data_IF_810184673748
#
_entry.id   IF_810184673748
#
_cell.length_a   1.000
_cell.length_b   1.000
_cell.length_c   1.000
_cell.angle_alpha   90.00
_cell.angle_beta   90.00
_cell.angle_gamma   90.00
#
_symmetry.space_group_name_H-M   'P 1'
#
loop_
_entity.id
_entity.type
_entity.pdbx_description
1 polymer ?
#
# COMPACT_ATOMS: atom_id res chain seq x y z
N UNK A 1 23.03 -4.31 19.62
CA UNK A 1 23.37 -2.85 18.44
C UNK A 1 23.08 -3.80 16.93
N UNK A 2 22.21 -3.14 16.14
CA UNK A 2 22.37 -3.47 14.53
C UNK A 2 23.65 -3.12 13.85
N UNK A 3 24.57 -4.42 13.55
CA UNK A 3 25.62 -4.33 12.72
C UNK A 3 25.48 -5.29 11.75
N UNK A 4 26.27 -4.76 10.36
CA UNK A 4 26.56 -5.61 9.37
C UNK A 4 27.63 -6.86 9.89
N UNK A 5 28.02 -7.58 8.78
CA UNK A 5 28.97 -8.61 9.11
C UNK A 5 30.22 -8.03 9.18
N UNK A 6 30.40 -6.98 8.54
CA UNK A 6 31.91 -6.05 8.54
C UNK A 6 31.70 -5.32 9.67
N UNK A 7 31.43 -5.56 10.71
CA UNK A 7 30.88 -4.60 11.76
C UNK A 7 30.19 -2.98 11.80
N UNK A 8 30.13 -2.57 10.38
CA UNK A 8 29.52 -0.93 10.37
C UNK A 8 28.17 -1.21 10.96
N UNK A 9 28.43 -0.12 11.83
CA UNK A 9 26.39 -0.08 12.30
C UNK A 9 25.48 0.20 11.29
N UNK A 10 24.44 -0.07 11.40
CA UNK A 10 23.36 -0.26 9.90
C UNK A 10 22.53 1.44 10.38
N UNK A 11 22.09 1.51 11.31
CA UNK A 11 20.89 2.07 11.40
C UNK A 11 21.84 3.54 11.51
N UNK A 12 23.09 3.80 12.29
CA UNK A 12 23.66 4.28 12.88
C UNK A 12 24.94 4.94 11.61
N UNK A 13 25.19 4.55 10.35
CA UNK A 13 26.13 4.49 9.15
C UNK A 13 25.88 5.92 8.85
N UNK A 14 27.23 6.69 8.53
CA UNK A 14 27.15 7.80 7.89
C UNK A 14 26.31 7.97 6.71
N UNK A 15 26.39 6.92 5.87
CA UNK A 15 25.25 6.80 4.80
C UNK A 15 23.96 7.03 5.01
N UNK A 16 23.28 6.43 6.22
CA UNK A 16 21.95 5.82 6.12
C UNK A 16 21.84 7.60 6.83
N UNK A 17 22.49 7.42 8.15
CA UNK A 17 22.39 8.91 8.81
C UNK A 17 22.04 9.99 8.02
N UNK A 18 23.56 10.64 6.90
CA UNK A 18 23.10 11.85 6.73
C UNK A 18 21.68 12.16 5.71
N UNK A 19 21.63 10.90 5.04
CA UNK A 19 20.43 10.72 3.90
C UNK A 19 19.40 11.09 4.54
N UNK A 20 19.22 10.24 5.71
CA UNK A 20 17.87 10.44 6.48
C UNK A 20 17.82 11.62 7.50
N UNK A 21 18.63 12.41 7.76
CA UNK A 21 18.63 13.60 8.65
C UNK A 21 18.51 14.87 7.77
N UNK A 22 17.76 14.71 6.19
CA UNK A 22 17.56 15.58 5.73
C UNK A 22 16.56 16.44 6.32
N UNK A 23 16.79 17.48 6.64
CA UNK A 23 16.19 18.52 6.98
C UNK A 23 15.42 19.80 5.72
N UNK A 24 16.37 20.02 5.26
CA UNK A 24 15.99 21.16 4.15
C UNK A 24 15.36 20.06 2.65
N UNK A 25 14.25 20.43 3.35
CA UNK A 25 13.49 19.77 1.60
C UNK A 25 12.81 20.74 1.08
N UNK A 26 13.06 20.63 -0.44
CA UNK A 26 12.65 21.52 -1.23
C UNK A 26 11.38 20.90 -2.55
N UNK A 27 11.36 19.93 -2.36
CA UNK A 27 10.53 19.05 -3.13
C UNK A 27 9.42 18.41 -2.46
N UNK A 28 8.27 18.39 -3.97
CA UNK A 28 7.29 17.56 -2.87
C UNK A 28 7.44 16.50 -2.90
N UNK A 29 7.86 15.39 -3.57
CA UNK A 29 9.11 14.36 -3.33
C UNK A 29 9.47 13.90 -2.24
N UNK A 30 10.45 14.96 -1.89
CA UNK A 30 11.73 14.90 -0.84
C UNK A 30 10.36 15.17 0.53
N UNK A 31 9.56 16.13 0.35
CA UNK A 31 8.77 16.10 1.38
C UNK A 31 7.96 14.85 1.96
N UNK A 32 7.11 14.61 1.25
CA UNK A 32 6.31 13.13 1.02
C UNK A 32 7.45 11.98 1.93
N UNK A 33 8.74 12.01 1.21
CA UNK A 33 9.98 10.77 1.77
C UNK A 33 10.34 10.92 2.94
N UNK A 34 10.48 12.14 3.12
CA UNK A 34 11.30 12.47 4.64
C UNK A 34 10.84 13.36 5.89
N UNK A 35 9.39 13.59 5.43
CA UNK A 35 8.71 14.58 6.50
C UNK A 35 6.77 13.38 6.85
N UNK A 36 7.07 12.78 5.86
CA UNK A 36 5.46 11.95 5.72
C UNK A 36 5.66 10.81 5.86
N UNK A 37 6.91 10.07 5.15
CA UNK A 37 6.93 8.52 5.10
C UNK A 37 8.26 8.40 5.74
N UNK A 38 9.31 8.87 6.28
CA UNK A 38 10.04 8.86 7.17
C UNK A 38 10.53 7.00 7.36
N UNK A 39 9.81 6.43 8.15
CA UNK A 39 9.94 5.05 8.28
C UNK A 39 9.96 4.22 7.26
N UNK A 40 9.27 4.46 5.99
CA UNK A 40 9.51 4.04 5.00
C UNK A 40 10.39 3.99 3.70
N UNK A 41 10.80 5.29 4.08
CA UNK A 41 12.24 5.82 3.48
C UNK A 41 13.50 4.90 4.40
N UNK A 42 13.18 5.02 5.58
CA UNK A 42 14.50 3.95 6.11
C UNK A 42 14.68 2.70 5.91
N UNK A 43 13.52 2.45 5.61
CA UNK A 43 13.63 0.95 5.08
C UNK A 43 14.48 0.77 3.95
N UNK A 44 13.69 1.71 2.79
CA UNK A 44 14.73 2.01 1.47
C UNK A 44 16.12 2.19 1.51
N UNK A 45 16.70 2.94 2.18
CA UNK A 45 17.90 3.59 2.53
C UNK A 45 18.73 2.08 3.10
N UNK A 46 17.87 1.76 3.93
CA UNK A 46 18.84 0.39 4.41
C UNK A 46 19.05 -0.44 3.02
N UNK A 47 17.96 -1.14 2.37
CA UNK A 47 18.23 -1.76 1.38
C UNK A 47 19.15 -1.25 0.14
N UNK A 48 19.10 -0.01 0.22
CA UNK A 48 20.04 0.83 -0.81
C UNK A 48 21.85 0.45 -0.87
N UNK A 49 21.94 0.74 1.11
CA UNK A 49 23.26 0.67 1.14
C UNK A 49 23.95 -0.99 2.40
N UNK A 50 23.12 -1.13 2.30
CA UNK A 50 23.48 -2.83 2.57
C UNK A 50 22.78 -3.58 1.86
N UNK A 51 22.62 -3.77 0.68
CA UNK A 51 22.23 -4.72 -0.67
C UNK A 51 22.38 -6.21 -0.11
N UNK A 52 23.49 -6.22 0.44
CA UNK A 52 23.47 -7.91 0.81
C UNK A 52 22.96 -8.53 2.21
N UNK A 53 22.20 -7.46 2.58
CA UNK A 53 21.53 -7.77 3.91
C UNK A 53 20.01 -7.76 3.58
N UNK A 54 19.06 -8.18 4.07
CA UNK A 54 17.53 -8.39 3.86
C UNK A 54 16.90 -7.97 5.30
N UNK A 55 15.55 -7.17 5.12
CA UNK A 55 14.24 -6.99 5.81
C UNK A 55 13.89 -7.85 5.82
N UNK A 56 13.66 -8.14 7.04
CA UNK A 56 12.55 -9.47 7.83
C UNK A 56 11.82 -9.12 8.59
N UNK A 57 10.25 -9.93 8.13
CA UNK A 57 8.96 -9.66 9.31
C UNK A 57 8.99 -10.02 10.54
N UNK A 58 9.03 -10.07 11.69
CA UNK A 58 9.07 -10.32 12.78
C UNK A 58 7.41 -10.50 13.51
N UNK A 59 7.01 -12.34 13.44
CA UNK A 59 5.38 -11.93 13.85
C UNK A 59 5.44 -11.61 14.94
N UNK A 60 6.57 -11.81 16.10
CA UNK A 60 6.29 -11.94 17.82
C UNK A 60 6.44 -10.10 18.35
N UNK A 61 6.74 -9.45 17.02
CA UNK A 61 7.03 -8.05 16.93
C UNK A 61 5.33 -7.38 16.54
N UNK A 62 4.51 -7.39 18.21
CA UNK A 62 3.29 -6.64 17.85
C UNK A 62 3.30 -5.16 18.59
N UNK A 63 2.56 -4.49 17.80
CA UNK A 63 2.18 -2.80 18.17
C UNK A 63 0.64 -2.69 18.40
N UNK A 64 0.08 -2.19 19.37
CA UNK A 64 -0.93 -1.49 19.83
C UNK A 64 -0.96 -0.06 18.87
N UNK A 65 -2.05 0.57 18.37
CA UNK A 65 -2.40 1.46 17.47
C UNK A 65 -3.83 1.69 17.95
N UNK A 66 -3.99 3.18 18.37
CA UNK A 66 -5.74 3.44 18.41
C UNK A 66 -6.01 4.10 17.07
N UNK A 67 -7.14 3.59 16.83
CA UNK A 67 -7.72 3.80 15.65
C UNK A 67 -8.15 4.98 15.84
N UNK A 68 -8.34 5.69 14.50
CA UNK A 68 -9.00 7.25 14.33
C UNK A 68 -10.38 7.24 14.89
N UNK A 69 -10.83 8.44 16.00
CA UNK A 69 -12.13 8.30 16.05
C UNK A 69 -13.46 9.39 15.22
N UNK A 70 -12.49 9.99 14.70
CA UNK A 70 -13.12 10.90 13.69
C UNK A 70 -12.66 10.77 12.32
N UNK A 71 -13.88 10.73 11.13
CA UNK A 71 -13.18 11.00 9.86
C UNK A 71 -12.50 11.52 9.19
N UNK A 72 -12.28 12.73 9.71
CA UNK A 72 -11.16 14.39 9.75
C UNK A 72 -9.81 13.54 10.26
N UNK A 73 -9.43 12.60 11.27
CA UNK A 73 -8.33 12.66 11.68
C UNK A 73 -7.95 11.49 10.65
N UNK A 74 -9.19 9.96 10.41
CA UNK A 74 -8.84 9.20 9.68
C UNK A 74 -8.20 9.99 7.86
N UNK A 75 -8.98 10.69 7.71
CA UNK A 75 -8.65 11.67 6.17
C UNK A 75 -6.79 12.29 5.91
N UNK A 76 -6.71 12.75 7.33
CA UNK A 76 -5.57 13.49 7.51
C UNK A 76 -4.70 12.21 7.45
N UNK A 77 -4.69 10.80 8.59
CA UNK A 77 -3.69 9.96 8.50
C UNK A 77 -3.60 9.33 7.16
N UNK A 78 -4.86 9.13 6.62
CA UNK A 78 -4.85 8.00 5.10
C UNK A 78 -3.90 9.02 4.17
N UNK A 79 -4.42 10.71 4.06
CA UNK A 79 -3.77 11.41 3.24
C UNK A 79 -2.05 11.28 2.72
N UNK A 80 -1.71 11.61 4.38
CA UNK A 80 -0.56 11.46 4.53
C UNK A 80 0.49 9.74 4.30
N UNK A 81 -0.47 8.84 4.63
CA UNK A 81 0.10 7.41 3.90
C UNK A 81 -0.05 7.16 2.52
N UNK A 82 -0.86 7.48 1.96
CA UNK A 82 -0.96 7.40 0.78
C UNK A 82 -0.15 8.53 -0.36
N UNK A 83 -0.06 9.31 0.14
CA UNK A 83 1.20 10.33 -0.61
C UNK A 83 2.34 9.78 -0.32
N UNK A 84 2.97 9.38 0.96
CA UNK A 84 4.42 8.92 1.46
C UNK A 84 4.42 7.84 0.70
N UNK A 85 3.71 7.13 0.30
CA UNK A 85 3.68 5.56 -0.28
C UNK A 85 3.99 5.69 -1.74
N UNK A 86 2.86 6.61 -2.68
CA UNK A 86 3.08 6.87 -4.21
C UNK A 86 5.03 7.20 -4.13
N UNK A 87 5.49 8.12 -3.07
CA UNK A 87 6.40 9.01 -3.25
C UNK A 87 7.84 7.81 -2.76
N UNK A 88 7.60 6.67 -1.92
CA UNK A 88 8.57 5.60 -1.37
C UNK A 88 8.51 4.42 -2.45
N UNK A 89 7.46 4.22 -3.15
CA UNK A 89 7.36 3.28 -4.08
C UNK A 89 8.16 3.67 -4.97
N UNK A 90 8.50 5.09 -5.54
CA UNK A 90 9.21 5.63 -6.85
C UNK A 90 10.73 4.96 -6.31
N UNK A 91 10.78 5.56 -5.39
CA UNK A 91 12.49 5.43 -4.85
C UNK A 91 12.83 3.96 -4.48
N UNK A 92 11.48 3.46 -3.65
CA UNK A 92 11.89 2.10 -3.97
C UNK A 92 12.46 1.17 -5.48
N UNK A 93 11.59 1.55 -6.32
CA UNK A 93 11.78 1.03 -7.53
C UNK A 93 13.24 1.30 -8.03
N UNK A 94 14.03 2.40 -7.56
CA UNK A 94 15.38 3.01 -8.07
C UNK A 94 16.91 2.06 -7.46
N UNK A 95 15.43 1.17 -6.20
CA UNK A 95 16.91 0.20 -5.74
C UNK A 95 17.63 -0.47 -6.69
N UNK A 96 18.73 -0.81 -6.75
CA UNK A 96 19.11 -2.17 -7.81
C UNK A 96 19.58 -3.08 -7.31
N UNK A 97 19.35 -3.97 -5.89
CA UNK A 97 19.85 -5.10 -5.36
C UNK A 97 17.48 -6.11 -4.99
N UNK A 98 17.04 -5.45 -5.67
CA UNK A 98 16.16 -6.12 -5.88
C UNK A 98 15.93 -7.28 -6.51
N UNK A 99 15.29 -8.70 -5.93
CA UNK A 99 15.28 -9.62 -6.41
C UNK A 99 14.51 -10.04 -7.67
N UNK A 100 14.86 -10.87 -8.53
CA UNK A 100 13.85 -11.52 -9.55
C UNK A 100 14.25 -11.28 -11.21
N UNK A 101 13.93 -11.96 -12.00
CA UNK A 101 13.99 -11.97 -13.41
C UNK A 101 12.49 -11.32 -14.02
N UNK A 102 13.01 -10.35 -15.08
CA UNK A 102 11.86 -9.83 -15.67
C UNK A 102 10.81 -9.37 -15.36
N UNK A 103 9.48 -10.04 -15.75
CA UNK A 103 8.60 -9.67 -15.30
C UNK A 103 7.95 -10.40 -13.78
N UNK A 104 8.67 -11.60 -13.54
CA UNK A 104 9.10 -11.81 -11.83
C UNK A 104 9.79 -11.25 -11.26
N UNK A 105 9.90 -10.04 -11.31
CA UNK A 105 10.92 -9.81 -10.46
C UNK A 105 10.29 -8.82 -9.80
N UNK A 106 10.63 -8.25 -7.79
CA UNK A 106 10.20 -7.46 -6.73
C UNK A 106 9.74 -6.39 -7.73
N UNK A 107 10.46 -5.26 -8.44
CA UNK A 107 10.25 -4.30 -9.11
C UNK A 107 8.82 -4.43 -9.94
N UNK A 108 8.70 -5.13 -11.17
CA UNK A 108 7.64 -5.01 -11.50
C UNK A 108 6.25 -5.50 -10.65
N UNK A 109 6.05 -6.64 -9.54
CA UNK A 109 5.34 -6.35 -8.46
C UNK A 109 5.04 -5.24 -7.73
N UNK A 110 5.83 -4.47 -7.82
CA UNK A 110 5.96 -3.05 -7.08
C UNK A 110 5.48 -1.99 -8.47
N UNK A 111 5.44 -2.08 -9.44
CA UNK A 111 5.17 -1.21 -10.11
C UNK A 111 3.65 -2.00 -10.85
N UNK A 112 3.10 -3.36 -10.40
CA UNK A 112 1.84 -3.52 -10.81
C UNK A 112 0.99 -2.88 -9.77
N UNK A 113 1.57 -3.37 -8.50
CA UNK A 113 0.81 -2.73 -7.35
C UNK A 113 0.72 -0.79 -7.45
N UNK A 114 1.16 0.09 -7.60
CA UNK A 114 1.19 0.86 -7.70
C UNK A 114 -0.16 1.24 -8.89
N UNK A 115 0.12 0.70 -10.12
CA UNK A 115 -0.91 0.56 -11.11
C UNK A 115 -2.22 0.44 -10.69
N UNK A 116 -2.28 -0.67 -9.88
CA UNK A 116 -3.68 -1.17 -10.01
C UNK A 116 -4.28 -0.31 -8.30
N UNK A 117 -3.58 0.50 -7.49
CA UNK A 117 -3.71 0.85 -6.74
C UNK A 117 -4.49 2.75 -7.22
N UNK A 118 -3.90 2.99 -8.16
CA UNK A 118 -4.22 4.10 -9.06
C UNK A 118 -5.70 4.03 -9.75
N UNK A 119 -5.98 2.93 -10.44
CA UNK A 119 -6.97 2.65 -10.81
C UNK A 119 -8.52 2.50 -10.31
N UNK A 120 -8.07 1.86 -8.82
CA UNK A 120 -9.27 1.59 -7.80
C UNK A 120 -10.22 3.07 -8.05
N UNK A 121 -10.24 3.83 -8.21
CA UNK A 121 -11.25 5.06 -8.11
C UNK A 121 -12.08 4.90 -9.28
N UNK A 122 -11.36 4.71 -10.33
CA UNK A 122 -11.84 4.49 -12.08
C UNK A 122 -12.42 3.14 -11.86
N UNK A 123 -12.13 1.97 -11.50
CA UNK A 123 -13.15 0.32 -11.38
C UNK A 123 -13.84 0.73 -10.42
N UNK A 124 -14.09 1.73 -9.09
CA UNK A 124 -15.54 1.99 -8.45
C UNK A 124 -16.59 2.50 -9.17
N UNK A 125 -15.97 3.26 -10.15
CA UNK A 125 -17.09 4.29 -11.17
C UNK A 125 -17.61 3.44 -11.99
N UNK A 126 -16.68 2.07 -12.99
CA UNK A 126 -16.76 1.47 -13.76
C UNK A 126 -17.97 0.32 -13.17
N UNK A 127 -17.61 -0.20 -11.73
CA UNK A 127 -18.65 -1.11 -11.60
C UNK A 127 -20.14 -0.43 -10.90
N UNK A 128 -20.47 0.84 -10.83
CA UNK A 128 -21.36 1.33 -10.65
C UNK A 128 -21.76 1.77 -11.58
N UNK A 129 -21.79 1.90 -12.52
CA UNK A 129 -21.91 2.14 -14.50
C UNK A 129 -22.26 0.53 -14.64
N UNK A 130 -21.82 -0.33 -14.77
CA UNK A 130 -22.36 -2.14 -15.00
C UNK A 130 -23.34 -2.01 -14.20
N UNK A 131 -23.21 -1.66 -13.18
CA UNK A 131 -25.10 -1.78 -11.82
C UNK A 131 -25.94 -1.08 -12.77
N UNK A 132 -25.67 0.14 -12.89
CA UNK A 132 -26.79 0.97 -13.83
C UNK A 132 -27.37 0.46 -14.76
N UNK A 133 -26.49 0.27 -15.86
CA UNK A 133 -26.94 -0.82 -17.18
C UNK A 133 -27.50 -1.71 -16.89
N UNK A 134 -27.48 -2.55 -16.25
CA UNK A 134 -28.01 -4.11 -16.03
C UNK A 134 -29.59 -3.74 -15.34
N UNK A 135 -29.47 -2.99 -14.46
CA UNK A 135 -31.07 -2.49 -13.48
C UNK A 135 -31.87 -1.82 -14.14
N UNK A 136 -31.27 -0.74 -15.14
CA UNK A 136 -31.96 0.20 -15.57
C UNK A 136 -32.33 0.10 -17.11
N UNK A 137 -31.47 -0.94 -18.13
CA UNK A 137 -31.01 -0.52 -19.55
C UNK A 137 -31.35 -3.07 -19.58
N UNK A 138 -31.58 -3.26 -18.52
CA UNK A 138 -31.90 -4.66 -18.53
C UNK A 138 -30.47 -5.88 -19.34
N UNK A 139 -29.48 -5.14 -19.78
CA UNK A 139 -28.36 -5.40 -20.22
C UNK A 139 -27.78 -6.88 -19.61
N UNK A 140 -27.41 -7.89 -20.25
CA UNK A 140 -26.80 -9.35 -19.17
C UNK A 140 -25.77 -9.32 -18.82
N UNK A 141 -25.35 -9.49 -17.43
CA UNK A 141 -24.01 -9.52 -17.16
C UNK A 141 -23.39 -10.16 -18.01
N UNK A 142 -21.93 -10.03 -18.23
CA UNK A 142 -21.46 -11.34 -18.83
C UNK A 142 -21.21 -12.68 -18.01
N UNK A 143 -21.11 -13.79 -18.15
CA UNK A 143 -20.81 -14.73 -17.36
C UNK A 143 -19.34 -14.91 -16.89
N UNK A 144 -18.18 -14.49 -17.64
CA UNK A 144 -16.66 -14.17 -17.68
C UNK A 144 -16.39 -13.41 -16.26
N UNK A 145 -17.08 -11.93 -16.60
CA UNK A 145 -17.01 -11.16 -15.68
C UNK A 145 -17.83 -11.28 -14.07
N UNK A 146 -19.05 -12.63 -13.81
CA UNK A 146 -18.91 -12.82 -12.83
C UNK A 146 -18.03 -13.84 -12.08
N UNK A 147 -17.39 -14.85 -12.99
CA UNK A 147 -16.55 -15.89 -12.83
C UNK A 147 -15.17 -14.59 -12.05
N UNK A 148 -14.96 -14.09 -13.00
CA UNK A 148 -14.07 -13.55 -12.42
C UNK A 148 -13.90 -12.84 -11.20
N UNK A 149 -14.94 -12.15 -10.80
CA UNK A 149 -15.22 -11.19 -9.81
C UNK A 149 -15.72 -12.50 -8.47
N UNK A 150 -15.97 -13.22 -8.87
CA UNK A 150 -16.25 -14.40 -7.84
C UNK A 150 -14.59 -15.23 -7.45
N UNK A 151 -14.17 -15.23 -8.32
CA UNK A 151 -12.71 -16.08 -7.83
C UNK A 151 -12.04 -15.06 -6.58
N UNK A 152 -11.89 -13.76 -7.77
CA UNK A 152 -11.28 -13.04 -6.61
C UNK A 152 -11.73 -12.41 -5.37
N UNK A 153 -13.54 -12.08 -5.46
CA UNK A 153 -13.72 -11.97 -3.75
C UNK A 153 -13.19 -13.29 -3.16
N UNK A 154 -13.25 -14.52 -3.71
CA UNK A 154 -13.37 -15.89 -3.54
C UNK A 154 -12.65 -16.13 -2.53
N UNK A 155 -10.88 -15.97 -3.22
CA UNK A 155 -9.90 -16.14 -2.93
C UNK A 155 -10.11 -15.82 -1.20
N UNK A 156 -10.35 -14.00 -0.95
CA UNK A 156 -10.42 -12.91 -0.31
C UNK A 156 -11.00 -13.88 1.01
N UNK A 157 -12.01 -14.11 1.00
CA UNK A 157 -12.82 -15.10 1.95
C UNK A 157 -12.66 -16.49 2.52
N UNK A 158 -11.68 -16.87 1.31
CA UNK A 158 -11.19 -18.28 1.54
C UNK A 158 -10.37 -18.33 3.11
N UNK A 159 -9.70 -17.44 3.22
CA UNK A 159 -9.20 -16.83 4.39
C UNK A 159 -9.20 -17.00 5.57
N UNK A 160 -10.40 -16.43 5.60
CA UNK A 160 -11.04 -16.47 6.93
C UNK A 160 -11.73 -17.82 7.72
N UNK A 161 -12.44 -18.93 6.88
CA UNK A 161 -12.55 -20.34 7.24
C UNK A 161 -11.35 -20.84 7.67
N UNK A 162 -10.16 -20.81 6.46
CA UNK A 162 -8.92 -21.48 6.85
C UNK A 162 -8.03 -20.96 8.30
N UNK A 163 -8.13 -19.96 8.38
CA UNK A 163 -8.19 -19.46 9.92
C UNK A 163 -8.94 -20.10 11.10
N UNK A 164 -10.14 -20.26 10.80
CA UNK A 164 -11.11 -20.31 11.64
C UNK A 164 -11.54 -19.33 12.50
N UNK A 165 -12.05 -18.26 11.74
CA UNK A 165 -11.74 -16.92 12.10
C UNK A 165 -13.30 -15.88 11.19
N UNK A 166 -14.26 -16.75 11.37
CA UNK A 166 -15.62 -16.64 11.29
C UNK A 166 -16.31 -15.18 11.51
N UNK A 167 -15.87 -14.53 12.50
CA UNK A 167 -16.24 -13.32 12.79
C UNK A 167 -16.00 -12.51 11.87
N UNK A 168 -14.87 -12.42 11.02
CA UNK A 168 -14.37 -11.59 10.06
C UNK A 168 -15.29 -11.50 8.46
N UNK A 169 -15.96 -12.71 8.44
CA UNK A 169 -17.11 -12.23 7.23
C UNK A 169 -18.53 -11.26 7.59
N UNK A 170 -18.48 -10.96 8.32
CA UNK A 170 -19.68 -10.18 8.74
C UNK A 170 -19.07 -8.95 8.27
N UNK A 171 -17.19 -8.67 8.90
CA UNK A 171 -16.99 -7.28 9.11
C UNK A 171 -16.28 -7.48 7.77
N UNK A 172 -16.21 -8.08 6.77
CA UNK A 172 -15.72 -8.31 4.97
C UNK A 172 -16.90 -7.61 4.72
N UNK A 173 -18.59 -8.17 5.44
CA UNK A 173 -19.67 -7.77 4.26
C UNK A 173 -20.02 -6.21 4.53
N UNK A 174 -19.60 -5.60 5.72
CA UNK A 174 -20.18 -4.19 6.33
C UNK A 174 -18.66 -3.42 5.34
N UNK A 175 -17.44 -3.63 5.28
CA UNK A 175 -16.29 -3.59 4.24
C UNK A 175 -16.36 -3.26 3.04
N UNK A 176 -17.33 -4.06 2.34
CA UNK A 176 -17.78 -4.52 1.58
C UNK A 176 -18.36 -2.98 0.86
N UNK A 177 -19.69 -3.12 1.76
CA UNK A 177 -21.00 -2.05 1.35
C UNK A 177 -20.15 -0.71 1.67
N UNK A 178 -19.94 -0.52 2.78
CA UNK A 178 -19.76 1.04 3.20
C UNK A 178 -18.01 1.44 3.43
N UNK A 179 -17.11 0.17 3.87
CA UNK A 179 -15.88 0.64 3.60
C UNK A 179 -15.10 0.93 2.08
N UNK A 180 -15.75 0.04 1.00
CA UNK A 180 -15.31 0.13 -0.29
C UNK A 180 -15.64 1.40 -1.16
N UNK A 181 -16.15 2.44 -1.02
CA UNK A 181 -17.11 3.84 -1.02
C UNK A 181 -15.70 4.58 -0.40
N UNK A 182 -15.67 4.46 0.69
CA UNK A 182 -14.39 5.00 1.80
C UNK A 182 -13.11 4.92 1.38
N UNK A 183 -12.50 3.39 1.19
CA UNK A 183 -11.21 3.07 0.97
C UNK A 183 -10.24 3.32 -0.48
N UNK A 184 -11.30 3.09 -1.56
CA UNK A 184 -11.28 2.93 -2.78
C UNK A 184 -11.58 4.26 -3.56
N UNK A 185 -12.03 5.27 -3.57
CA UNK A 185 -12.68 6.17 -3.98
C UNK A 185 -12.22 7.71 -3.04
N UNK A 186 -13.09 7.55 -1.80
CA UNK A 186 -12.83 9.21 -1.14
C UNK A 186 -11.59 8.99 -0.85
N UNK A 187 -10.57 8.27 -0.20
CA UNK A 187 -9.76 8.76 0.80
C UNK A 187 -8.39 8.92 -0.42
N UNK A 188 -8.52 7.94 -1.74
CA UNK A 188 -7.37 8.51 -2.58
C UNK A 188 -7.50 9.45 -3.43
N UNK A 189 -8.69 10.18 -3.76
CA UNK A 189 -9.22 11.03 -4.59
C UNK A 189 -8.60 12.50 -3.52
N UNK A 190 -9.14 12.39 -2.34
CA UNK A 190 -8.54 13.15 -1.28
C UNK A 190 -6.97 13.35 -0.74
N UNK A 191 -6.53 12.29 -0.89
CA UNK A 191 -4.96 12.59 -0.93
C UNK A 191 -4.13 12.79 -1.73
N UNK A 192 -4.58 12.38 -3.31
CA UNK A 192 -4.34 13.33 -4.30
C UNK A 192 -4.34 14.49 -4.79
N UNK A 193 -6.13 15.12 -4.56
CA UNK A 193 -6.34 16.52 -4.42
C UNK A 193 -5.33 16.91 -3.26
N UNK A 194 -4.81 16.61 -2.55
CA UNK A 194 -4.39 17.56 -1.14
C UNK A 194 -2.73 17.28 -1.34
N UNK A 195 -2.13 17.40 -2.10
CA UNK A 195 -0.77 16.65 -1.78
C UNK A 195 0.08 17.87 -1.74
#
# INVERSE_FOLDING_TARGET
>A
RLYSNDGRPLLSSDDVYQRYATNNVKTLHDKNLFHLGEDRMLTTLLLRYFPDMKLSFVPEATCYTIVPHTFSVLLSQRRRWINSTFHNMLELMRVQSMCGICCLSMKAVVVLDLIATLILPASLVYVGYIISITFWMGEPLSLLMLVVWGIVVGVQVAVFPLRSRWDYCWWFLIFCIFGVPVFYFILPLYSFWHM
#
